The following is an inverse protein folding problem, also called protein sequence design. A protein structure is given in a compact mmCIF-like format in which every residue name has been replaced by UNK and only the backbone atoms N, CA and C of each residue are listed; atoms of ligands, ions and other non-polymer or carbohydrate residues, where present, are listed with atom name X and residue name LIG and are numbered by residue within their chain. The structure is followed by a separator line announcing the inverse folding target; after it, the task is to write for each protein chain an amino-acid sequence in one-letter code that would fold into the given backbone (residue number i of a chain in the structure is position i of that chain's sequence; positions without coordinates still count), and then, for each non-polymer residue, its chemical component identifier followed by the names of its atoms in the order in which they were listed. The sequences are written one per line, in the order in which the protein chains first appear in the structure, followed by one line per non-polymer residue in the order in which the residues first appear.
data_IF_888814338050
#
_entry.id   IF_888814338050
#
_cell.length_a   1.000
_cell.length_b   1.000
_cell.length_c   1.000
_cell.angle_alpha   90.00
_cell.angle_beta   90.00
_cell.angle_gamma   90.00
#
_symmetry.space_group_name_H-M   'P 1'
#
loop_
_entity.id
_entity.type
_entity.pdbx_description
1 polymer ?
#
# COMPACT_ATOMS: atom_id res chain seq x y z
N UNK A 1 -7.46 22.85 30.38
CA UNK A 1 -7.60 21.05 29.83
C UNK A 1 -6.94 21.14 28.87
N UNK A 2 -5.32 20.42 29.14
CA UNK A 2 -4.38 20.32 27.89
C UNK A 2 -4.61 18.44 27.42
N UNK A 3 -4.56 18.25 26.10
CA UNK A 3 -4.76 17.66 25.68
C UNK A 3 -3.30 16.53 24.86
N UNK A 4 -3.24 15.45 25.24
CA UNK A 4 -1.73 14.68 25.50
C UNK A 4 -1.65 13.54 24.45
N UNK A 5 -3.03 13.30 23.51
CA UNK A 5 -3.03 12.13 22.66
C UNK A 5 -4.14 12.43 21.96
N UNK A 6 -4.40 12.29 20.81
CA UNK A 6 -6.00 11.83 20.00
C UNK A 6 -5.95 10.58 19.83
N UNK A 7 -7.17 9.83 20.11
CA UNK A 7 -7.22 8.41 19.29
C UNK A 7 -8.63 8.39 17.94
N UNK A 8 -7.98 8.14 16.67
CA UNK A 8 -8.98 7.98 15.75
C UNK A 8 -9.77 6.86 14.96
N UNK A 9 -10.77 6.34 14.49
CA UNK A 9 -11.14 5.10 13.83
C UNK A 9 -11.29 6.14 12.62
N UNK A 10 -11.11 5.12 11.56
CA UNK A 10 -11.64 6.04 10.16
C UNK A 10 -13.49 5.11 10.35
N UNK A 11 -14.44 6.30 9.69
CA UNK A 11 -15.89 5.91 9.34
C UNK A 11 -16.00 5.06 8.84
N UNK A 12 -17.46 4.31 9.05
CA UNK A 12 -17.94 3.18 7.97
C UNK A 12 -18.31 3.37 6.53
N UNK A 13 -18.27 4.62 6.79
CA UNK A 13 -19.54 5.47 5.12
C UNK A 13 -18.30 7.35 5.91
N UNK A 14 -18.43 7.66 4.49
CA UNK A 14 -17.80 8.75 4.10
C UNK A 14 -16.12 9.19 4.05
N UNK A 15 -15.63 10.41 3.48
CA UNK A 15 -14.32 10.44 3.80
C UNK A 15 -13.45 11.47 4.84
N UNK A 16 -14.52 11.22 6.08
CA UNK A 16 -13.22 12.10 7.43
C UNK A 16 -11.80 11.10 7.12
N UNK A 17 -10.98 12.13 6.52
CA UNK A 17 -9.88 11.78 6.28
C UNK A 17 -9.22 11.71 7.75
N UNK A 18 -8.52 10.54 8.28
CA UNK A 18 -7.84 10.76 9.35
C UNK A 18 -6.67 11.94 9.18
N UNK A 19 -6.23 12.11 7.91
CA UNK A 19 -5.92 12.90 7.47
C UNK A 19 -5.27 14.52 8.07
N UNK A 20 -6.91 14.95 8.20
CA UNK A 20 -7.19 16.06 8.51
C UNK A 20 -7.05 16.08 9.82
N UNK A 21 -7.40 15.29 10.90
CA UNK A 21 -7.24 15.00 12.42
C UNK A 21 -5.67 14.98 12.46
N UNK A 22 -4.56 14.54 11.63
CA UNK A 22 -3.34 14.32 11.91
C UNK A 22 -2.41 15.89 11.27
N UNK A 23 -3.20 16.38 10.46
CA UNK A 23 -2.59 17.68 10.20
C UNK A 23 -2.71 18.91 11.49
N UNK A 24 -4.18 18.92 11.50
CA UNK A 24 -4.14 19.96 12.77
C UNK A 24 -3.71 19.42 14.11
N UNK A 25 -3.16 18.31 14.70
CA UNK A 25 -2.46 17.88 15.80
C UNK A 25 -1.16 17.92 15.83
N UNK A 26 -1.07 17.51 13.96
CA UNK A 26 0.82 18.31 13.71
C UNK A 26 1.22 19.33 13.88
N UNK A 27 0.25 20.41 13.69
CA UNK A 27 0.87 21.77 14.20
C UNK A 27 1.01 22.15 15.36
N UNK A 28 -0.02 21.10 16.24
CA UNK A 28 0.28 21.66 17.92
C UNK A 28 1.39 20.43 18.41
N UNK A 29 1.86 19.46 18.02
CA UNK A 29 2.70 18.56 18.00
C UNK A 29 1.93 17.67 18.90
N UNK A 30 0.93 17.66 19.13
CA UNK A 30 -0.08 16.54 19.86
C UNK A 30 -0.01 15.20 18.72
N UNK A 31 0.02 14.16 19.43
CA UNK A 31 -0.14 12.73 18.67
C UNK A 31 -1.30 12.55 18.31
N UNK A 32 -0.97 11.73 17.63
CA UNK A 32 -2.39 10.92 16.61
C UNK A 32 -2.00 9.30 16.47
N UNK A 33 -3.16 8.77 17.44
CA UNK A 33 -3.34 7.15 17.34
C UNK A 33 -4.33 6.94 16.42
N UNK A 34 -4.18 6.26 15.26
CA UNK A 34 -5.08 5.77 13.96
C UNK A 34 -5.25 4.42 14.25
N UNK A 35 -6.41 3.84 14.89
CA UNK A 35 -6.82 2.60 15.40
C UNK A 35 -7.39 1.51 14.31
N UNK A 36 -7.82 2.04 13.22
CA UNK A 36 -8.34 1.17 11.66
C UNK A 36 -7.50 1.84 10.25
N UNK A 37 -7.17 2.80 10.35
CA UNK A 37 -6.79 3.79 9.08
C UNK A 37 -5.09 3.15 8.55
N UNK A 38 -5.12 1.94 6.95
CA UNK A 38 -4.45 1.59 6.95
C UNK A 38 -3.84 1.92 5.31
N UNK A 39 -4.11 3.52 5.18
CA UNK A 39 -3.49 4.08 3.87
C UNK A 39 -1.70 4.25 4.37
N UNK A 40 -1.37 3.76 3.00
CA UNK A 40 0.59 4.20 3.17
C UNK A 40 0.84 5.33 3.48
N UNK A 41 0.13 6.18 2.86
CA UNK A 41 0.42 7.79 2.53
C UNK A 41 0.25 8.32 4.30
N UNK A 42 -0.58 7.75 5.06
CA UNK A 42 -0.49 8.18 6.88
C UNK A 42 0.77 7.86 7.33
N UNK A 43 1.77 7.34 7.00
CA UNK A 43 3.25 7.23 7.31
C UNK A 43 4.19 8.22 6.77
N UNK A 44 3.90 8.75 6.36
CA UNK A 44 4.78 10.12 5.27
C UNK A 44 5.19 10.88 6.62
N UNK A 45 6.44 10.84 7.35
CA UNK A 45 6.51 11.58 8.41
C UNK A 45 6.98 13.20 8.01
N UNK A 46 7.12 13.53 6.76
CA UNK A 46 7.13 14.86 6.41
C UNK A 46 5.60 15.57 6.28
N UNK A 47 4.75 14.48 5.93
CA UNK A 47 3.16 14.99 6.25
C UNK A 47 2.40 14.92 7.46
N UNK A 48 2.53 13.60 8.02
CA UNK A 48 1.68 13.14 9.28
C UNK A 48 2.93 13.02 10.29
N UNK A 49 3.40 13.78 10.80
CA UNK A 49 5.02 13.47 12.31
C UNK A 49 4.46 12.78 12.90
N UNK A 50 3.07 13.44 13.49
CA UNK A 50 2.32 13.08 14.92
C UNK A 50 2.18 11.86 14.77
N UNK A 51 1.39 11.29 13.51
CA UNK A 51 0.64 9.96 13.58
C UNK A 51 1.53 8.58 13.54
N UNK A 52 0.73 7.87 14.57
CA UNK A 52 1.00 6.62 15.09
C UNK A 52 -0.25 5.55 14.51
N UNK A 53 -0.39 4.56 14.26
CA UNK A 53 -1.25 3.68 13.98
C UNK A 53 -0.87 1.97 14.99
N UNK A 54 -2.17 1.52 15.33
CA UNK A 54 -1.79 0.13 15.29
C UNK A 54 -2.22 -0.94 14.61
N UNK A 55 -2.31 -0.55 12.98
CA UNK A 55 -2.58 -1.73 12.17
C UNK A 55 -1.32 -1.38 10.97
N UNK A 56 -1.03 -2.23 10.58
CA UNK A 56 0.32 -2.19 9.92
C UNK A 56 -0.82 -1.60 8.95
N UNK A 57 -0.04 -0.60 7.45
CA UNK A 57 -0.59 -0.40 6.52
C UNK A 57 -1.01 -1.41 5.21
N UNK A 58 -1.55 -0.87 4.13
CA UNK A 58 -1.53 -1.88 3.09
C UNK A 58 -0.45 -2.00 2.30
N UNK A 59 0.38 -1.67 2.17
CA UNK A 59 1.71 -1.83 1.28
C UNK A 59 2.45 -3.23 2.41
N UNK A 60 2.49 -3.44 3.77
CA UNK A 60 3.00 -3.95 4.30
C UNK A 60 3.05 -5.76 4.09
N UNK A 61 1.71 -5.74 3.41
CA UNK A 61 1.48 -6.85 3.45
C UNK A 61 2.40 -7.50 2.06
N UNK A 62 3.05 -6.68 1.00
CA UNK A 62 4.25 -7.40 0.22
C UNK A 62 5.24 -8.10 0.95
N UNK A 63 5.50 -7.68 2.13
CA UNK A 63 5.99 -8.95 3.05
C UNK A 63 5.78 -10.15 3.13
N UNK A 64 4.66 -10.31 3.16
CA UNK A 64 3.92 -11.94 2.88
C UNK A 64 3.93 -12.20 1.69
N UNK A 65 3.65 -11.20 1.26
CA UNK A 65 4.00 -12.03 -0.41
C UNK A 65 4.97 -12.38 -0.94
N UNK A 66 5.69 -11.76 -0.96
CA UNK A 66 7.66 -12.52 -1.17
C UNK A 66 8.13 -13.31 -0.12
N UNK A 67 7.21 -13.88 1.06
CA UNK A 67 7.88 -14.84 2.04
C UNK A 67 7.10 -16.04 1.34
N UNK A 68 5.69 -16.09 0.87
CA UNK A 68 4.88 -17.16 -0.22
C UNK A 68 5.81 -17.57 -1.25
N UNK A 69 5.73 -16.41 -2.20
CA UNK A 69 6.65 -16.49 -3.15
C UNK A 69 8.53 -17.29 -3.44
N UNK A 70 8.66 -17.13 -2.34
CA UNK A 70 9.84 -17.68 -1.54
C UNK A 70 9.80 -19.28 -1.17
N UNK A 71 8.72 -19.33 -0.19
CA UNK A 71 8.24 -20.78 0.26
C UNK A 71 8.08 -21.01 -1.59
N UNK A 72 7.18 -21.30 -2.18
CA UNK A 72 6.47 -21.75 -3.35
C UNK A 72 7.72 -21.83 -4.32
N UNK A 73 8.86 -21.07 -3.85
CA UNK A 73 9.92 -21.15 -5.30
C UNK A 73 9.73 -20.32 -6.19
N UNK A 74 8.52 -19.53 -6.57
CA UNK A 74 8.49 -18.73 -7.70
C UNK A 74 9.05 -17.79 -7.85
N UNK A 75 10.31 -17.21 -8.90
CA UNK A 75 11.26 -16.35 -9.00
C UNK A 75 10.76 -15.55 -10.39
N UNK A 76 9.80 -15.74 -10.78
CA UNK A 76 9.45 -14.64 -11.44
C UNK A 76 7.64 -14.17 -11.33
N UNK A 77 7.34 -12.82 -11.50
CA UNK A 77 5.85 -11.95 -11.54
C UNK A 77 6.17 -11.36 -11.80
N UNK A 78 4.20 -11.44 -12.34
CA UNK A 78 3.62 -10.24 -13.06
C UNK A 78 3.55 -9.21 -11.56
N UNK A 79 3.82 -8.28 -11.49
CA UNK A 79 2.96 -7.18 -10.21
C UNK A 79 1.67 -6.45 -10.77
N UNK A 80 0.68 -6.26 -10.65
CA UNK A 80 -0.25 -5.68 -11.11
C UNK A 80 -0.85 -4.45 -9.82
N UNK A 81 -1.07 -3.25 -10.07
CA UNK A 81 -1.09 -2.14 -9.04
C UNK A 81 -2.34 -0.89 -9.34
N UNK A 82 -2.84 -0.80 -8.73
CA UNK A 82 -3.76 0.59 -8.70
C UNK A 82 -2.73 1.48 -8.73
N UNK A 83 -3.27 2.52 -9.71
CA UNK A 83 -2.56 4.37 -9.98
C UNK A 83 -2.66 4.96 -8.38
N UNK A 84 -3.18 4.36 -7.12
CA UNK A 84 -3.23 5.36 -6.15
C UNK A 84 -1.69 4.96 -5.13
N UNK A 85 -1.45 6.26 -4.31
CA UNK A 85 -0.34 6.08 -3.78
C UNK A 85 0.11 4.67 -2.50
N UNK A 86 -1.53 3.86 -2.36
CA UNK A 86 -0.90 2.85 -2.12
C UNK A 86 -0.77 1.43 -2.65
N UNK A 87 -1.14 1.65 -4.25
CA UNK A 87 -0.40 0.61 -5.44
C UNK A 87 0.58 1.01 -5.03
N UNK A 88 1.35 2.19 -5.61
CA UNK A 88 2.65 2.80 -5.60
C UNK A 88 3.59 2.08 -4.26
N UNK A 89 2.97 2.18 -2.92
CA UNK A 89 3.91 2.26 -1.92
C UNK A 89 3.93 0.32 -2.14
N UNK A 90 2.92 -0.09 -2.13
CA UNK A 90 2.92 -1.62 -2.24
C UNK A 90 3.76 -2.14 -3.31
N UNK A 91 3.44 -1.93 -4.70
CA UNK A 91 4.75 -2.29 -5.59
C UNK A 91 6.34 -1.78 -4.96
N UNK A 92 6.43 -0.89 -4.86
CA UNK A 92 7.52 -0.25 -4.26
C UNK A 92 8.58 -1.27 -2.79
N UNK A 93 7.70 -1.27 -2.08
CA UNK A 93 7.89 -2.18 -0.83
C UNK A 93 7.99 -3.60 -1.58
N UNK A 94 7.37 -3.75 -2.33
CA UNK A 94 7.31 -5.11 -2.60
C UNK A 94 8.54 -5.74 -3.56
N UNK A 95 9.19 -4.63 -4.37
CA UNK A 95 10.28 -4.58 -5.24
C UNK A 95 11.87 -4.87 -4.56
N UNK A 96 11.58 -3.70 -3.32
CA UNK A 96 12.69 -3.58 -2.32
C UNK A 96 12.69 -5.02 -1.44
N UNK A 97 11.59 -5.48 -1.22
CA UNK A 97 11.72 -7.44 -0.48
C UNK A 97 12.03 -8.12 -1.62
N UNK A 98 11.57 -8.04 -2.58
CA UNK A 98 11.82 -8.78 -3.93
C UNK A 98 13.28 -9.46 -3.90
N UNK A 99 13.65 -8.49 -4.34
CA UNK A 99 15.00 -8.23 -5.38
C UNK A 99 15.92 -8.83 -4.49
N UNK A 100 15.76 -8.61 -2.83
CA UNK A 100 17.57 -9.45 -2.75
C UNK A 100 17.17 -11.00 -2.22
N UNK A 101 15.56 -11.35 -2.27
CA UNK A 101 15.51 -12.84 -2.44
C UNK A 101 15.68 -13.73 -3.89
N UNK A 102 15.82 -12.47 -5.22
CA UNK A 102 16.07 -13.38 -6.35
C UNK A 102 14.88 -13.27 -7.34
N UNK A 103 13.72 -12.72 -6.84
CA UNK A 103 12.63 -12.58 -7.16
C UNK A 103 12.29 -11.40 -8.17
N UNK A 104 12.31 -11.74 -9.43
CA UNK A 104 11.89 -10.69 -10.61
C UNK A 104 11.09 -10.72 -11.06
N UNK A 105 10.53 -9.03 -11.48
CA UNK A 105 9.28 -8.50 -11.51
C UNK A 105 9.82 -8.46 -13.29
N UNK A 106 8.96 -9.22 -13.81
CA UNK A 106 9.17 -9.67 -15.29
C UNK A 106 7.94 -8.22 -16.21
N UNK A 107 7.22 -7.82 -15.66
CA UNK A 107 6.18 -6.61 -16.07
C UNK A 107 5.36 -6.37 -15.02
N UNK A 108 5.28 -4.90 -14.66
CA UNK A 108 4.64 -4.22 -14.12
C UNK A 108 3.32 -3.44 -14.70
N UNK A 109 2.19 -3.79 -14.31
CA UNK A 109 1.05 -3.21 -15.04
C UNK A 109 0.33 -2.29 -13.83
N UNK A 110 0.44 -0.44 -14.49
CA UNK A 110 -0.62 -0.07 -13.73
C UNK A 110 -1.99 0.09 -14.44
N UNK A 111 -3.12 0.25 -13.01
CA UNK A 111 -4.12 0.53 -13.82
C UNK A 111 -5.30 1.89 -12.70
N UNK A 112 -5.93 3.07 -13.58
CA UNK A 112 -6.54 3.32 -12.95
C UNK A 112 -7.57 3.13 -12.18
N UNK A 113 -7.59 3.66 -11.00
CA UNK A 113 -9.07 3.15 -10.37
C UNK A 113 -10.11 3.80 -10.69
N UNK A 114 -11.34 2.80 -11.07
CA UNK A 114 -12.94 3.42 -11.73
C UNK A 114 -12.76 3.09 -13.09
N UNK A 115 -11.15 2.74 -14.00
CA UNK A 115 -11.36 2.17 -15.22
C UNK A 115 -11.83 0.57 -15.34
N UNK A 116 -12.51 0.21 -16.16
CA UNK A 116 -12.75 -1.29 -16.04
C UNK A 116 -11.79 -1.74 -17.18
N UNK A 117 -11.56 -1.29 -18.15
CA UNK A 117 -10.93 -2.11 -19.18
C UNK A 117 -9.53 -1.88 -19.15
N UNK A 118 -8.93 -3.20 -19.02
CA UNK A 118 -7.55 -3.67 -19.00
C UNK A 118 -6.90 -4.78 -19.74
N UNK A 119 -8.03 -4.52 -20.78
CA UNK A 119 -8.54 -5.93 -21.22
C UNK A 119 -7.15 -6.05 -22.28
N UNK A 120 -6.26 -4.97 -22.96
CA UNK A 120 -5.46 -4.76 -23.78
C UNK A 120 -4.12 -5.62 -23.10
N UNK A 121 -3.94 -5.07 -21.68
CA UNK A 121 -2.78 -4.91 -20.98
C UNK A 121 -2.67 -6.76 -20.93
N UNK A 122 -3.82 -7.22 -20.15
CA UNK A 122 -4.09 -8.40 -19.75
C UNK A 122 -3.66 -8.94 -20.86
N UNK A 123 -4.06 -9.14 -22.04
CA UNK A 123 -3.92 -9.78 -23.19
C UNK A 123 -2.70 -10.46 -23.77
N UNK A 124 -1.97 -8.79 -23.62
CA UNK A 124 -0.42 -8.51 -24.11
C UNK A 124 0.35 -9.40 -22.74
N UNK A 125 -0.22 -9.34 -21.22
CA UNK A 125 0.23 -10.40 -20.66
C UNK A 125 0.14 -11.91 -20.96
N UNK A 126 -0.49 -12.43 -21.43
CA UNK A 126 -0.86 -14.22 -22.22
C UNK A 126 0.73 -14.47 -22.68
N UNK A 127 1.39 -13.41 -23.22
CA UNK A 127 2.94 -13.77 -23.97
C UNK A 127 3.78 -14.20 -22.68
N UNK A 128 3.72 -13.40 -21.65
CA UNK A 128 4.90 -13.29 -20.61
C UNK A 128 5.38 -14.83 -20.76
N UNK A 129 6.50 -15.03 -19.87
CA UNK A 129 6.84 -15.76 -19.40
C UNK A 129 6.54 -16.77 -17.78
N UNK A 130 6.53 -15.39 -17.09
CA UNK A 130 5.92 -15.78 -15.87
C UNK A 130 4.07 -16.26 -15.95
N UNK A 131 3.89 -16.75 -15.20
CA UNK A 131 2.66 -17.32 -14.83
C UNK A 131 2.01 -16.83 -13.44
N UNK A 132 2.54 -16.08 -12.53
CA UNK A 132 2.09 -16.07 -11.33
C UNK A 132 1.84 -14.01 -11.18
N UNK A 133 0.68 -13.39 -10.99
CA UNK A 133 0.61 -12.66 -10.53
C UNK A 133 -0.02 -12.07 -9.77
N UNK A 134 0.33 -11.00 -9.13
CA UNK A 134 0.50 -10.80 -7.85
C UNK A 134 -0.23 -8.71 -8.10
N UNK A 135 -1.80 -9.17 -7.76
CA UNK A 135 -2.86 -8.15 -7.79
C UNK A 135 -2.62 -6.97 -6.63
N UNK A 136 -2.86 -6.13 -6.43
CA UNK A 136 -3.14 -5.10 -5.49
C UNK A 136 -4.45 -3.76 -6.05
N UNK A 137 -5.31 -3.93 -5.81
CA UNK A 137 -6.50 -3.02 -6.08
C UNK A 137 -6.95 -2.35 -5.06
N UNK A 138 -7.16 -1.88 -5.33
CA UNK A 138 -8.27 -0.14 -3.94
C UNK A 138 -9.80 0.01 -4.87
#
# INVERSE_FOLDING_TARGET
MMVFAVVISHPVSGELSPAAVSYTCGFYNVPVIGISSRHSSLSDKNLHRTFLRTVPPYSQQADVWVELLQFLKYRCVVFIHSSDNDGRATLGRFQNKAEPQGIKLERVIEYEPGITDITQELEESKELHCRVFVLYAT
#
